data_IF_563658084415
#
_entry.id   IF_563658084415
#
_cell.length_a   1.000
_cell.length_b   1.000
_cell.length_c   1.000
_cell.angle_alpha   90.00
_cell.angle_beta   90.00
_cell.angle_gamma   90.00
#
_symmetry.space_group_name_H-M   'P 1'
#
loop_
_entity.id
_entity.type
_entity.pdbx_description
1 polymer ?
#
# COMPACT_ATOMS: atom_id res chain seq x y z
N UNK A 1 -1.53 19.45 -9.94
CA UNK A 1 -2.76 19.25 -9.41
C UNK A 1 -2.97 18.10 -8.79
N UNK A 2 -1.45 17.36 -8.26
CA UNK A 2 -1.66 16.07 -8.32
C UNK A 2 -1.79 15.01 -7.12
N UNK A 3 -2.41 15.71 -6.11
CA UNK A 3 -2.74 15.42 -4.60
C UNK A 3 -4.00 15.36 -4.59
N UNK A 4 -5.30 15.38 -5.68
CA UNK A 4 -6.32 15.10 -5.64
C UNK A 4 -6.80 13.73 -6.11
N UNK A 5 -6.11 13.29 -7.07
CA UNK A 5 -5.86 12.05 -7.47
C UNK A 5 -5.23 11.15 -6.44
N UNK A 6 -4.22 11.16 -5.98
CA UNK A 6 -3.76 10.44 -5.00
C UNK A 6 -4.70 10.05 -3.87
N UNK A 7 -5.80 11.59 -3.54
CA UNK A 7 -6.65 11.05 -2.10
C UNK A 7 -7.65 10.35 -2.71
N UNK A 8 -8.06 10.65 -4.17
CA UNK A 8 -9.20 9.76 -4.35
C UNK A 8 -8.65 7.88 -4.90
N UNK A 9 -7.48 7.98 -5.10
CA UNK A 9 -6.99 6.60 -5.33
C UNK A 9 -6.69 6.15 -4.03
N UNK A 10 -6.33 6.76 -3.24
CA UNK A 10 -6.03 6.23 -1.74
C UNK A 10 -7.66 5.95 -0.75
N UNK A 11 -8.68 6.91 -0.91
CA UNK A 11 -10.27 6.29 -0.59
C UNK A 11 -10.45 5.08 -1.46
N UNK A 12 -10.33 4.72 -2.64
CA UNK A 12 -11.07 4.10 -3.44
C UNK A 12 -10.14 2.55 -3.09
N UNK A 13 -9.05 2.89 -2.42
CA UNK A 13 -8.16 1.35 -2.07
C UNK A 13 -8.55 1.19 -1.03
N UNK A 14 -9.42 1.75 0.18
CA UNK A 14 -8.98 1.68 1.38
C UNK A 14 -10.61 1.16 1.53
N UNK A 15 -11.89 1.72 0.28
CA UNK A 15 -12.82 1.12 0.36
C UNK A 15 -13.14 -0.46 0.02
N UNK A 16 -12.08 -0.94 -1.26
CA UNK A 16 -12.15 -1.97 -1.05
C UNK A 16 -11.25 -2.87 -0.01
N UNK A 17 -10.38 -2.32 0.47
CA UNK A 17 -9.83 -2.90 1.25
C UNK A 17 -11.16 -3.45 2.58
N UNK A 18 -11.77 -2.55 2.46
CA UNK A 18 -12.82 -2.37 4.04
C UNK A 18 -13.39 -3.65 4.03
N UNK A 19 -14.43 -3.39 2.72
CA UNK A 19 -15.13 -4.30 1.84
C UNK A 19 -14.67 -5.94 2.32
N UNK A 20 -13.41 -6.13 2.56
CA UNK A 20 -12.73 -7.15 2.84
C UNK A 20 -12.25 -7.61 3.70
N UNK A 21 -12.33 -6.91 4.46
CA UNK A 21 -11.93 -7.05 6.26
C UNK A 21 -10.54 -7.15 6.12
N UNK A 22 -9.83 -6.22 5.11
CA UNK A 22 -8.34 -5.95 4.87
C UNK A 22 -8.43 -4.73 5.39
N UNK A 23 -7.00 -3.92 5.39
CA UNK A 23 -6.48 -2.36 5.95
C UNK A 23 -5.41 -2.06 4.63
N UNK A 24 -5.67 -0.78 4.89
CA UNK A 24 -4.27 -0.35 4.60
C UNK A 24 -3.21 -0.05 5.67
N UNK A 25 -2.05 -0.56 5.94
CA UNK A 25 -1.20 -0.53 6.32
C UNK A 25 0.23 0.40 6.43
N UNK A 26 0.39 1.01 5.41
CA UNK A 26 1.46 1.74 5.16
C UNK A 26 1.09 2.62 3.89
N UNK A 27 1.17 3.69 4.06
CA UNK A 27 1.15 5.36 3.74
C UNK A 27 2.40 6.10 3.13
N UNK A 28 2.82 6.19 2.33
CA UNK A 28 4.24 7.08 1.93
C UNK A 28 4.23 7.77 0.47
N UNK A 29 4.22 9.22 1.00
CA UNK A 29 4.00 10.36 -0.08
C UNK A 29 5.20 10.51 -0.74
N UNK A 30 6.06 10.30 -1.66
CA UNK A 30 7.17 11.20 -2.13
C UNK A 30 6.57 11.76 -3.21
N UNK A 31 8.04 12.69 -3.74
CA UNK A 31 7.34 13.65 -4.57
C UNK A 31 6.92 12.87 -6.22
N UNK A 32 7.96 11.50 -6.62
CA UNK A 32 8.28 10.84 -7.71
C UNK A 32 6.60 10.31 -7.70
N UNK A 33 6.35 9.33 -6.48
CA UNK A 33 5.41 8.37 -6.86
C UNK A 33 4.51 7.88 -5.45
N UNK A 34 3.67 7.53 -5.20
CA UNK A 34 3.06 7.54 -3.97
C UNK A 34 2.40 5.85 -3.78
N UNK A 35 3.33 5.49 -2.58
CA UNK A 35 3.53 4.11 -1.84
C UNK A 35 2.18 3.60 -0.72
N UNK A 36 1.78 2.65 -1.25
CA UNK A 36 0.32 1.94 -0.39
C UNK A 36 0.64 0.41 0.38
N UNK A 37 0.52 0.53 1.37
CA UNK A 37 1.18 -0.27 1.61
C UNK A 37 -0.80 -1.13 2.09
N UNK A 38 -0.90 -2.53 1.55
CA UNK A 38 -2.15 -3.13 2.13
C UNK A 38 -2.05 -4.79 2.51
N UNK A 39 -2.38 -5.29 3.19
CA UNK A 39 -2.22 -6.26 3.95
C UNK A 39 -2.26 -8.15 2.97
N UNK A 40 -2.45 -7.47 1.97
CA UNK A 40 -2.34 -8.40 1.01
C UNK A 40 -2.48 -7.88 -0.55
N UNK A 41 -2.17 -8.96 -1.37
CA UNK A 41 -2.36 -8.24 -2.82
C UNK A 41 -3.99 -8.67 -3.08
N UNK A 42 -4.48 -7.73 -4.04
CA UNK A 42 -6.03 -7.99 -4.36
C UNK A 42 -6.32 -7.40 -5.71
N UNK A 43 -6.77 -8.01 -6.13
CA UNK A 43 -7.00 -7.48 -7.60
C UNK A 43 -7.70 -6.86 -8.01
N UNK A 44 -8.79 -6.30 -7.47
CA UNK A 44 -9.55 -5.13 -8.15
C UNK A 44 -9.00 -3.86 -7.44
N UNK A 45 -7.74 -3.91 -6.64
CA UNK A 45 -7.11 -2.94 -6.71
C UNK A 45 -5.83 -2.40 -7.81
N UNK A 46 -5.25 -3.91 -8.15
CA UNK A 46 -5.01 -3.90 -9.52
C UNK A 46 -5.85 -3.54 -10.79
N UNK A 47 -7.38 -4.10 -10.81
CA UNK A 47 -7.79 -3.24 -11.79
C UNK A 47 -8.18 -1.97 -12.20
N UNK A 48 -8.04 -1.63 -10.61
CA UNK A 48 -8.96 -0.16 -10.34
C UNK A 48 -7.10 0.81 -10.64
N UNK A 49 -6.33 -0.25 -10.71
CA UNK A 49 -5.00 0.86 -11.25
C UNK A 49 -4.75 0.98 -12.56
N UNK A 50 -4.53 -0.39 -13.29
CA UNK A 50 -4.50 -0.12 -14.54
C UNK A 50 -5.44 0.76 -15.42
N UNK A 51 -6.65 0.73 -14.79
CA UNK A 51 -7.73 1.60 -15.42
C UNK A 51 -7.77 3.38 -15.07
N UNK A 52 -7.15 3.68 -13.80
CA UNK A 52 -7.17 5.36 -13.82
C UNK A 52 -4.83 5.47 -13.49
N UNK A 53 -4.35 5.11 -13.22
CA UNK A 53 -3.05 5.46 -13.41
C UNK A 53 -2.10 4.66 -14.44
N UNK A 54 -1.26 5.68 -14.85
CA UNK A 54 -0.43 5.44 -16.31
C UNK A 54 0.30 4.19 -16.00
N UNK A 55 1.35 4.17 -14.60
CA UNK A 55 2.07 3.25 -14.67
C UNK A 55 1.71 2.91 -12.73
N UNK A 56 1.80 1.73 -12.03
CA UNK A 56 2.26 1.25 -11.07
C UNK A 56 2.65 -0.08 -10.96
N UNK A 57 3.52 0.14 -10.04
CA UNK A 57 4.56 -1.46 -9.45
C UNK A 57 3.79 -1.88 -8.12
N UNK A 58 3.54 -3.54 -8.35
CA UNK A 58 3.14 -4.01 -7.36
C UNK A 58 4.63 -4.65 -6.78
N UNK A 59 4.84 -4.61 -5.48
CA UNK A 59 5.95 -5.63 -4.41
C UNK A 59 5.54 -6.39 -3.70
N UNK A 60 5.47 -7.39 -2.79
CA UNK A 60 5.49 -8.12 -2.00
C UNK A 60 6.54 -7.73 -0.95
N UNK A 61 5.95 -7.29 0.08
CA UNK A 61 7.41 -6.75 0.97
C UNK A 61 7.16 -7.53 2.45
N UNK A 62 8.07 -7.94 3.01
CA UNK A 62 8.15 -7.93 4.73
C UNK A 62 8.81 -6.65 5.47
N UNK A 63 7.45 -6.19 5.79
CA UNK A 63 7.64 -4.70 6.41
C UNK A 63 8.11 -5.62 7.99
N UNK A 64 10.00 -5.66 8.15
CA UNK A 64 10.00 -5.77 9.77
C UNK A 64 9.71 -4.78 10.39
N UNK A 65 8.24 -4.83 11.36
CA UNK A 65 7.98 -4.31 12.60
C UNK A 65 9.55 -4.15 13.25
N UNK A 66 9.71 -2.31 13.54
CA UNK A 66 10.71 -2.12 14.45
C UNK A 66 9.95 -2.42 15.68
N UNK A 67 10.60 -4.08 16.43
CA UNK A 67 10.01 -4.04 17.92
C UNK A 67 10.18 -2.83 18.74
N UNK A 68 9.43 -1.54 19.23
CA UNK A 68 9.50 -1.00 19.97
C UNK A 68 9.48 -1.90 21.74
N UNK A 69 11.00 -1.58 21.45
CA UNK A 69 11.68 -2.37 22.86
C UNK A 69 10.92 -2.36 24.15
N UNK A 70 10.69 -3.78 24.96
CA UNK A 70 11.51 -4.49 25.79
C UNK A 70 11.44 -6.40 25.98
N UNK A 71 11.83 -6.65 25.75
CA UNK A 71 12.04 -8.42 26.64
C UNK A 71 11.23 -9.17 25.87
N UNK A 72 12.62 -9.83 25.71
CA UNK A 72 12.80 -11.65 25.34
C UNK A 72 12.34 -11.65 23.95
N UNK A 73 13.77 -12.37 23.45
CA UNK A 73 13.43 -13.53 22.04
C UNK A 73 11.91 -14.02 21.81
N UNK A 74 10.78 -12.99 20.84
CA UNK A 74 10.03 -13.51 19.94
C UNK A 74 10.10 -13.31 19.00
N UNK A 75 10.01 -14.79 17.97
CA UNK A 75 10.26 -14.52 16.71
C UNK A 75 9.77 -13.38 16.07
N UNK A 76 10.20 -12.51 15.33
CA UNK A 76 9.93 -11.51 14.44
C UNK A 76 8.84 -12.29 13.56
N UNK A 77 7.51 -11.95 14.04
CA UNK A 77 6.86 -12.04 12.69
C UNK A 77 6.80 -11.33 11.37
N UNK A 78 7.70 -11.77 10.82
CA UNK A 78 7.59 -11.27 9.50
C UNK A 78 6.02 -11.52 8.56
N UNK A 79 5.05 -10.19 8.58
CA UNK A 79 3.97 -9.99 8.21
C UNK A 79 4.22 -9.65 6.82
N UNK A 80 4.11 -10.64 5.50
CA UNK A 80 4.06 -10.55 4.64
C UNK A 80 3.11 -9.04 4.10
N UNK A 81 3.25 -8.02 3.17
CA UNK A 81 2.48 -7.07 2.70
C UNK A 81 2.46 -6.68 1.26
N UNK A 82 1.96 -6.27 0.49
CA UNK A 82 1.92 -5.99 -0.58
C UNK A 82 1.94 -4.51 -0.72
N UNK A 83 2.79 -3.84 -1.51
CA UNK A 83 3.25 -2.59 -2.07
C UNK A 83 2.63 -1.94 -3.43
N UNK A 84 2.18 -1.29 -3.23
CA UNK A 84 1.14 -0.62 -4.76
C UNK A 84 2.03 0.94 -4.74
N UNK A 85 3.27 0.87 -5.54
CA UNK A 85 3.85 2.28 -6.25
C UNK A 85 3.09 2.61 -7.20
N UNK A 86 2.30 3.89 -6.78
CA UNK A 86 1.96 4.64 -8.48
C UNK A 86 2.72 5.72 -8.81
N UNK A 87 3.24 5.53 -9.71
CA UNK A 87 4.15 6.68 -10.41
C UNK A 87 3.27 7.45 -11.02
N UNK A 88 3.76 8.87 -10.43
CA UNK A 88 3.46 10.60 -11.02
C UNK A 88 4.21 10.67 -12.65
N UNK A 89 3.08 11.42 -13.31
CA UNK A 89 3.31 11.79 -14.68
C UNK A 89 3.84 13.10 -14.02
N UNK A 90 5.24 13.63 -14.73
CA UNK A 90 5.50 14.79 -14.61
C UNK A 90 5.30 15.85 -15.58
#
# INVERSE_FOLDING_TARGET
MVAKEYYDILLKITDIMEEKGGGIIYIRNEPECYTIGTRYYDQDIADYLDDHVEEWIGEESTLKKKSKKRSKKQDKVEEVYYLWKIMLPE
#
